data_IF_561888911549
#
_entry.id   IF_561888911549
#
_cell.length_a   1.000
_cell.length_b   1.000
_cell.length_c   1.000
_cell.angle_alpha   90.00
_cell.angle_beta   90.00
_cell.angle_gamma   90.00
#
_symmetry.space_group_name_H-M   'P 1'
#
loop_
_entity.id
_entity.type
_entity.pdbx_description
1 polymer ?
#
# COMPACT_ATOMS: atom_id res chain seq x y z
N UNK A 1 9.77 1.96 -25.73
CA UNK A 1 9.97 2.31 -24.37
C UNK A 1 9.17 0.81 -23.91
N UNK A 2 10.50 -0.31 -23.18
CA UNK A 2 9.91 -0.91 -22.83
C UNK A 2 8.92 -1.30 -20.93
N UNK A 3 7.61 -1.33 -21.23
CA UNK A 3 6.98 -1.60 -20.04
C UNK A 3 8.35 -1.94 -18.99
N UNK A 4 8.15 -1.55 -17.52
CA UNK A 4 8.70 -2.17 -16.65
C UNK A 4 7.54 -2.89 -16.31
N UNK A 5 7.52 -4.50 -16.16
CA UNK A 5 6.80 -5.31 -15.12
C UNK A 5 7.01 -4.85 -13.67
N UNK A 6 5.86 -4.99 -13.15
CA UNK A 6 5.58 -4.57 -11.39
C UNK A 6 6.81 -5.22 -10.98
N UNK A 7 7.34 -6.36 -11.17
CA UNK A 7 8.03 -6.86 -10.10
C UNK A 7 9.86 -5.93 -10.38
N UNK A 8 10.12 -5.92 -11.90
CA UNK A 8 11.08 -4.63 -12.01
C UNK A 8 10.91 -3.48 -11.67
N UNK A 9 10.13 -2.89 -11.83
CA UNK A 9 9.86 -1.68 -10.78
C UNK A 9 9.83 -1.66 -9.50
N UNK A 10 9.65 -2.49 -9.04
CA UNK A 10 9.11 -2.70 -7.02
C UNK A 10 10.90 -2.75 -6.77
N UNK A 11 11.67 -3.28 -7.90
CA UNK A 11 13.11 -3.59 -7.45
C UNK A 11 14.36 -2.41 -7.95
N UNK A 12 13.70 -1.53 -9.12
CA UNK A 12 14.34 -0.66 -9.75
C UNK A 12 13.52 0.76 -7.81
N UNK A 13 12.59 0.55 -7.68
CA UNK A 13 12.28 1.48 -6.47
C UNK A 13 12.90 1.32 -5.43
N UNK A 14 13.08 0.12 -4.97
CA UNK A 14 14.00 -0.72 -3.65
C UNK A 14 15.45 -0.06 -4.44
N UNK A 15 15.80 0.18 -5.30
CA UNK A 15 17.61 0.31 -6.02
C UNK A 15 17.85 1.84 -5.81
N UNK A 16 16.16 2.78 -5.84
CA UNK A 16 16.11 4.61 -5.49
C UNK A 16 16.44 4.07 -3.97
N UNK A 17 15.81 3.79 -2.92
CA UNK A 17 15.85 3.76 -1.64
C UNK A 17 17.19 4.11 -1.13
N UNK A 18 17.59 5.25 -0.12
CA UNK A 18 18.95 5.17 0.86
C UNK A 18 18.69 4.13 1.72
N UNK A 19 20.34 3.89 2.08
CA UNK A 19 20.62 3.41 3.56
C UNK A 19 20.03 3.35 4.63
N UNK A 20 18.71 4.85 4.38
CA UNK A 20 19.01 5.50 5.75
C UNK A 20 18.24 4.37 7.04
N UNK A 21 18.79 3.92 7.76
CA UNK A 21 18.47 3.44 8.99
C UNK A 21 17.55 4.08 10.06
N UNK A 22 16.89 4.46 9.55
CA UNK A 22 15.36 5.39 10.32
C UNK A 22 13.69 4.33 9.62
N UNK A 23 14.47 3.46 8.95
CA UNK A 23 13.23 2.65 8.78
C UNK A 23 13.45 1.06 9.11
N UNK A 24 12.34 1.31 10.09
CA UNK A 24 12.19 -0.14 11.47
C UNK A 24 11.88 -1.60 10.77
N UNK A 25 12.03 -1.00 9.10
CA UNK A 25 11.20 -1.89 8.10
C UNK A 25 11.64 -1.81 6.79
N UNK A 26 12.67 -2.61 5.71
CA UNK A 26 13.15 -2.06 4.65
C UNK A 26 11.71 -1.83 4.00
N UNK A 27 12.31 -1.69 2.68
CA UNK A 27 11.25 -2.57 1.58
C UNK A 27 10.72 -3.64 1.00
N UNK A 28 9.59 -3.72 1.20
CA UNK A 28 8.70 -5.31 0.82
C UNK A 28 7.88 -5.88 1.56
N UNK A 29 7.30 -5.43 2.90
CA UNK A 29 5.48 -5.82 3.54
C UNK A 29 4.62 -5.05 2.80
N UNK A 30 3.70 -5.76 3.64
CA UNK A 30 2.26 -4.84 3.19
C UNK A 30 2.15 -3.26 3.03
N UNK A 31 2.61 -2.75 4.25
CA UNK A 31 2.95 -1.51 4.59
C UNK A 31 4.00 -1.24 4.90
N UNK A 32 4.16 0.45 5.26
CA UNK A 32 5.60 0.98 5.75
C UNK A 32 5.23 1.35 6.78
N UNK A 33 6.69 1.33 7.77
CA UNK A 33 6.26 1.64 9.16
C UNK A 33 6.98 3.29 9.30
N UNK A 34 6.28 4.35 9.70
CA UNK A 34 6.92 5.12 10.31
C UNK A 34 6.97 5.11 11.56
N UNK A 35 8.16 6.03 12.11
CA UNK A 35 8.24 6.54 13.69
C UNK A 35 7.84 7.96 14.15
N UNK A 36 6.74 8.32 14.11
CA UNK A 36 6.74 10.07 14.18
C UNK A 36 7.26 10.21 15.43
N UNK A 37 6.66 9.90 16.32
CA UNK A 37 7.72 10.11 17.93
C UNK A 37 8.35 8.98 18.91
N UNK A 38 8.98 8.65 19.54
CA UNK A 38 9.36 7.85 20.29
C UNK A 38 8.64 6.77 21.05
N UNK A 39 8.35 4.91 20.90
CA UNK A 39 7.90 4.24 21.11
C UNK A 39 6.25 4.66 20.45
N UNK A 40 6.04 5.23 19.19
CA UNK A 40 5.20 5.08 18.57
C UNK A 40 5.06 4.45 16.91
N UNK A 41 4.34 3.53 16.48
CA UNK A 41 4.40 3.09 15.19
C UNK A 41 3.11 3.31 14.79
N UNK A 42 3.62 4.20 13.23
CA UNK A 42 1.86 4.34 12.49
C UNK A 42 2.73 3.52 11.13
N UNK A 43 1.74 2.59 10.43
CA UNK A 43 1.53 2.04 9.40
C UNK A 43 0.85 2.57 8.20
N UNK A 44 1.41 2.38 7.35
CA UNK A 44 1.10 3.25 5.85
C UNK A 44 0.89 2.34 4.97
N UNK A 45 -0.49 2.51 4.17
CA UNK A 45 -0.47 1.63 3.12
C UNK A 45 -1.48 2.55 1.96
N UNK A 46 -0.76 2.34 0.61
CA UNK A 46 -1.55 3.06 -0.48
C UNK A 46 -2.01 2.40 -1.84
N UNK A 47 -3.28 1.90 -2.16
CA UNK A 47 -3.37 1.30 -3.05
C UNK A 47 -3.97 1.81 -4.31
N UNK A 48 -4.22 1.77 -5.61
CA UNK A 48 -4.58 2.28 -6.86
C UNK A 48 -5.22 1.23 -7.49
N UNK A 49 -6.94 1.73 -7.50
CA UNK A 49 -7.98 0.74 -7.96
C UNK A 49 -8.56 1.16 -9.12
N UNK A 50 -7.82 1.07 -10.38
CA UNK A 50 -8.77 1.49 -11.54
C UNK A 50 -9.54 0.21 -12.54
N UNK A 51 -10.56 1.18 -13.07
CA UNK A 51 -11.77 0.01 -13.71
C UNK A 51 -11.24 -0.22 -14.97
N UNK A 52 -12.00 -1.84 -15.34
CA UNK A 52 -11.52 -2.86 -15.79
C UNK A 52 -10.11 -3.50 -15.77
N UNK A 53 -10.13 -3.25 -14.72
CA UNK A 53 -8.96 -3.87 -14.04
C UNK A 53 -9.61 -5.05 -12.34
N UNK A 54 -9.46 -4.05 -11.52
CA UNK A 54 -9.71 -4.08 -10.26
C UNK A 54 -11.67 -4.73 -10.15
N UNK A 55 -11.95 -3.43 -10.75
CA UNK A 55 -13.85 -3.65 -11.11
C UNK A 55 -14.30 -2.93 -12.12
N UNK A 56 -15.19 -3.46 -12.48
CA UNK A 56 -16.20 -2.92 -13.83
C UNK A 56 -17.57 -2.26 -13.08
N UNK A 57 -17.96 -1.03 -13.94
CA UNK A 57 -18.87 -0.69 -13.92
C UNK A 57 -20.17 -1.10 -15.00
N UNK A 58 -21.04 -2.04 -14.85
CA UNK A 58 -21.55 -2.37 -13.98
C UNK A 58 -20.81 -3.90 -13.78
N UNK A 59 -20.62 -4.68 -13.14
CA UNK A 59 -22.14 -4.48 -12.13
C UNK A 59 -21.46 -3.93 -10.63
N UNK A 60 -20.24 -3.37 -10.65
CA UNK A 60 -19.87 -2.51 -9.50
C UNK A 60 -21.24 -1.06 -9.31
N UNK A 61 -21.21 -0.99 -8.07
CA UNK A 61 -21.95 0.80 -7.93
C UNK A 61 -20.55 0.99 -7.36
N UNK A 62 -20.81 2.93 -8.08
CA UNK A 62 -20.19 3.65 -7.17
C UNK A 62 -19.28 3.60 -5.34
N UNK A 63 -20.58 2.80 -4.61
CA UNK A 63 -20.36 2.49 -3.19
C UNK A 63 -19.65 1.24 -3.34
N UNK A 64 -19.81 0.50 -4.02
CA UNK A 64 -19.50 -0.52 -3.94
C UNK A 64 -17.71 -0.62 -4.18
N UNK A 65 -17.32 0.40 -5.43
CA UNK A 65 -16.05 0.47 -6.03
C UNK A 65 -15.13 1.53 -4.68
N UNK A 66 -16.29 2.12 -3.83
CA UNK A 66 -15.49 3.50 -2.83
C UNK A 66 -15.18 1.79 -1.63
N UNK A 67 -16.40 0.96 -1.21
CA UNK A 67 -15.85 0.10 -0.12
C UNK A 67 -14.56 -0.92 -0.53
N UNK A 68 -14.70 -1.56 -1.47
CA UNK A 68 -13.77 -2.00 -2.44
C UNK A 68 -12.32 -1.07 -2.25
N UNK A 69 -12.23 0.06 -2.15
CA UNK A 69 -10.76 0.43 -2.40
C UNK A 69 -10.54 0.83 -0.73
N UNK A 70 -11.59 1.20 0.08
CA UNK A 70 -11.19 1.05 1.64
C UNK A 70 -10.76 -0.40 1.91
N UNK A 71 -11.19 -1.10 1.72
CA UNK A 71 -11.02 -2.61 2.29
C UNK A 71 -9.69 -3.09 1.63
N UNK A 72 -9.19 -2.97 0.65
CA UNK A 72 -7.87 -3.68 0.34
C UNK A 72 -6.71 -2.98 1.60
N UNK A 73 -6.87 -1.65 1.19
CA UNK A 73 -5.63 -1.15 2.08
C UNK A 73 -5.84 -1.16 3.85
N UNK A 74 -6.89 -1.54 4.46
CA UNK A 74 -7.45 -2.16 5.74
C UNK A 74 -7.05 -3.52 6.04
N UNK A 75 -7.18 -4.32 4.82
CA UNK A 75 -6.47 -5.92 4.35
C UNK A 75 -5.20 -5.97 4.96
N UNK A 76 -4.20 -4.98 4.12
CA UNK A 76 -2.43 -4.53 4.21
C UNK A 76 -2.48 -4.25 5.67
N UNK A 77 -2.94 -3.55 6.26
CA UNK A 77 -3.08 -3.43 7.78
C UNK A 77 -2.99 -4.26 8.39
N UNK A 78 -4.65 -4.91 8.66
CA UNK A 78 -4.63 -5.95 9.39
C UNK A 78 -3.24 -7.19 8.92
N UNK A 79 -2.99 -7.57 7.64
CA UNK A 79 -1.82 -8.62 7.88
C UNK A 79 -0.78 -8.01 8.72
N UNK A 80 -0.32 -6.59 8.84
CA UNK A 80 0.43 -6.34 9.77
C UNK A 80 0.54 -5.88 10.99
N UNK A 81 -0.88 -6.69 11.52
CA UNK A 81 -1.52 -6.34 13.03
C UNK A 81 -1.60 -4.71 13.50
N UNK A 82 -1.85 -4.55 11.98
CA UNK A 82 -2.08 -2.63 12.41
C UNK A 82 -3.61 -2.37 13.01
N UNK A 83 -4.39 -1.48 13.70
CA UNK A 83 -5.32 -1.39 14.13
C UNK A 83 -5.43 0.06 13.38
N UNK A 84 -6.38 0.16 12.11
CA UNK A 84 -7.28 1.74 11.68
C UNK A 84 -7.07 2.61 12.39
N UNK A 85 -6.77 3.65 12.26
CA UNK A 85 -6.63 5.23 12.93
C UNK A 85 -7.43 6.04 11.60
N UNK A 86 -7.50 6.46 10.23
CA UNK A 86 -7.97 7.10 9.78
C UNK A 86 -7.76 6.36 7.74
N UNK A 87 -8.90 7.23 6.97
CA UNK A 87 -9.10 7.01 6.11
C UNK A 87 -9.24 8.18 4.76
#
# INVERSE_FOLDING_TARGET
>A
MTAFHEFELIEWIRSQGGTSHSDLLGIGDDTAILQPSANSELLLATDMLMEGTHFTFPPATPELAGRKALAVNLSDLAAMGGTPHSA
#
